data_IF_449688299227
#
_entry.id   IF_449688299227
#
_cell.length_a   1.000
_cell.length_b   1.000
_cell.length_c   1.000
_cell.angle_alpha   90.00
_cell.angle_beta   90.00
_cell.angle_gamma   90.00
#
_symmetry.space_group_name_H-M   'P 1'
#
loop_
_entity.id
_entity.type
_entity.pdbx_description
1 polymer ?
#
# COMPACT_ATOMS: atom_id res chain seq x y z
N UNK A 1 3.34 20.42 10.39
CA UNK A 1 1.70 19.82 9.66
C UNK A 1 1.42 19.24 11.12
N UNK A 2 0.17 19.71 11.24
CA UNK A 2 -0.85 18.61 12.84
C UNK A 2 -1.00 17.33 12.17
N UNK A 3 -0.26 16.47 13.15
CA UNK A 3 -0.11 15.04 12.67
C UNK A 3 -1.38 14.10 12.97
N UNK A 4 -1.72 13.29 12.33
CA UNK A 4 -3.00 13.05 12.30
C UNK A 4 -2.80 11.52 12.66
N UNK A 5 -4.28 10.93 13.25
CA UNK A 5 -4.25 9.48 13.50
C UNK A 5 -5.48 8.88 12.90
N UNK A 6 -4.76 7.59 12.53
CA UNK A 6 -6.51 7.18 12.27
C UNK A 6 -6.88 6.26 13.27
N UNK A 7 -7.51 6.19 14.03
CA UNK A 7 -8.42 5.44 14.64
C UNK A 7 -8.63 3.83 13.85
N UNK A 8 -8.52 2.96 13.92
CA UNK A 8 -8.65 1.44 13.19
C UNK A 8 -9.45 0.83 14.39
N UNK A 9 -10.58 0.83 14.08
CA UNK A 9 -11.28 -1.02 14.18
C UNK A 9 -10.49 -1.79 13.97
N UNK A 10 -10.53 -2.94 14.51
CA UNK A 10 -10.02 -4.21 13.74
C UNK A 10 -10.94 -4.84 12.89
N UNK A 11 -12.08 -4.51 12.43
CA UNK A 11 -12.96 -4.85 11.29
C UNK A 11 -12.65 -3.88 9.93
N UNK A 12 -11.74 -3.10 10.51
CA UNK A 12 -11.37 -2.28 9.42
C UNK A 12 -9.57 -2.51 8.94
N UNK A 13 -8.99 -2.90 9.86
CA UNK A 13 -7.31 -3.02 9.91
C UNK A 13 -7.52 -4.39 8.68
N UNK A 14 -6.24 -4.03 7.93
CA UNK A 14 -6.04 -5.21 6.82
C UNK A 14 -6.88 -5.04 5.80
N UNK A 15 -8.01 -4.33 5.75
CA UNK A 15 -9.10 -4.77 4.42
C UNK A 15 -8.94 -2.75 3.78
N UNK A 16 -8.44 -2.19 3.55
CA UNK A 16 -8.14 -0.48 3.81
C UNK A 16 -6.86 -0.06 3.47
N UNK A 17 -6.36 0.41 2.98
CA UNK A 17 -5.32 1.29 2.62
C UNK A 17 -5.90 2.37 2.16
N UNK A 18 -4.51 3.32 2.27
CA UNK A 18 -5.28 4.98 2.14
C UNK A 18 -3.35 5.68 2.19
N UNK A 19 -3.99 6.87 0.89
CA UNK A 19 -2.92 8.18 1.04
C UNK A 19 -2.90 8.91 0.56
N UNK A 20 -2.49 10.20 0.95
CA UNK A 20 -2.71 11.29 0.67
C UNK A 20 -1.94 11.84 -0.64
N UNK A 21 -2.81 12.43 -1.67
CA UNK A 21 -2.15 12.56 -2.63
C UNK A 21 -2.79 13.90 -3.25
N UNK A 22 -2.05 15.05 -4.16
CA UNK A 22 -2.75 16.60 -4.68
C UNK A 22 -3.90 16.80 -3.67
N UNK A 23 -3.78 16.96 -2.27
CA UNK A 23 -4.20 17.69 -1.74
C UNK A 23 -5.71 16.89 -1.08
N UNK A 24 -6.02 15.65 -1.63
CA UNK A 24 -7.21 14.53 -1.27
C UNK A 24 -6.59 13.03 -0.57
N UNK A 25 -7.51 13.03 0.35
CA UNK A 25 -7.13 12.00 1.23
C UNK A 25 -7.93 10.64 -0.02
N UNK A 26 -7.11 9.59 -0.75
CA UNK A 26 -7.38 8.19 -0.98
C UNK A 26 -7.72 6.92 -0.41
N UNK A 27 -8.89 6.30 -0.09
CA UNK A 27 -8.98 5.62 0.46
C UNK A 27 -9.42 4.13 -0.75
N UNK A 28 -8.49 2.95 -0.86
CA UNK A 28 -9.05 2.04 -1.06
C UNK A 28 -9.50 1.06 -0.22
N UNK A 29 -10.08 -0.07 -0.79
CA UNK A 29 -10.69 -1.13 -0.70
C UNK A 29 -10.13 -2.45 -1.46
N UNK A 30 -9.30 -2.94 -0.25
CA UNK A 30 -7.67 -3.63 -0.37
C UNK A 30 -8.82 -5.34 -1.48
N UNK A 31 -9.68 -5.31 -1.44
CA UNK A 31 -10.26 -6.93 -1.36
C UNK A 31 -11.38 -6.66 -3.09
N UNK A 32 -11.96 -5.69 -2.73
CA UNK A 32 -12.96 -5.41 -3.81
C UNK A 32 -12.65 -3.64 -3.79
N UNK A 33 -11.77 -3.81 -5.33
CA UNK A 33 -11.07 -2.34 -6.14
C UNK A 33 -11.96 -1.06 -5.89
N UNK A 34 -12.48 -0.79 -4.98
CA UNK A 34 -12.69 0.48 -4.91
C UNK A 34 -12.48 1.86 -4.32
N UNK A 35 -11.95 2.35 -4.79
CA UNK A 35 -11.24 3.77 -4.76
C UNK A 35 -11.68 4.92 -4.93
N UNK A 36 -11.78 5.95 -3.41
CA UNK A 36 -12.57 6.83 -3.71
C UNK A 36 -11.43 8.04 -2.71
N UNK A 37 -11.79 9.33 -3.43
CA UNK A 37 -11.14 10.47 -3.05
C UNK A 37 -11.72 11.34 -2.07
N UNK A 38 -11.39 11.36 -1.55
CA UNK A 38 -11.93 12.33 -0.39
C UNK A 38 -11.20 13.81 -0.15
N UNK A 39 -12.03 15.23 -0.43
CA UNK A 39 -11.72 16.51 -0.13
C UNK A 39 -11.90 16.99 0.97
N UNK A 40 -10.68 17.28 2.04
CA UNK A 40 -10.85 17.69 3.43
C UNK A 40 -11.08 19.28 3.17
N UNK A 41 -11.47 19.66 3.89
CA UNK A 41 -11.33 21.01 4.42
C UNK A 41 -11.16 21.11 5.93
N UNK A 42 -10.52 21.87 6.60
CA UNK A 42 -9.96 22.41 7.56
C UNK A 42 -10.68 23.87 8.09
N UNK A 43 -12.01 23.32 8.65
CA UNK A 43 -13.03 24.62 9.48
C UNK A 43 -12.65 24.52 11.05
N UNK A 44 -12.46 25.34 10.99
CA UNK A 44 -11.70 25.72 12.76
C UNK A 44 -11.80 24.43 13.88
N UNK A 45 -12.66 24.34 14.32
CA UNK A 45 -12.23 23.01 15.47
C UNK A 45 -11.81 21.70 14.76
N UNK A 46 -12.17 21.46 13.72
CA UNK A 46 -11.57 20.09 12.96
C UNK A 46 -11.34 20.18 11.22
N UNK A 47 -11.77 19.01 10.79
CA UNK A 47 -11.50 18.83 9.71
C UNK A 47 -13.06 18.12 8.90
N UNK A 48 -13.51 18.30 7.93
CA UNK A 48 -15.33 17.94 7.49
C UNK A 48 -14.69 17.54 5.97
N UNK A 49 -15.37 16.56 5.57
CA UNK A 49 -15.27 15.82 4.28
C UNK A 49 -16.25 16.92 3.09
N UNK A 50 -15.30 17.91 2.78
CA UNK A 50 -16.19 18.38 1.50
C UNK A 50 -16.92 17.69 0.31
N UNK A 51 -16.37 16.55 -0.16
CA UNK A 51 -16.57 15.96 -1.06
C UNK A 51 -16.05 14.76 -0.78
N UNK A 52 -16.89 13.77 -1.96
CA UNK A 52 -16.52 12.60 -1.88
C UNK A 52 -16.71 11.91 -3.21
N UNK A 53 -15.51 11.69 -4.06
CA UNK A 53 -15.27 11.14 -5.61
C UNK A 53 -15.60 9.53 -5.36
N UNK A 54 -16.11 8.67 -6.45
CA UNK A 54 -15.53 7.38 -6.84
C UNK A 54 -14.87 7.46 -7.84
N UNK A 55 -13.84 6.66 -7.74
CA UNK A 55 -12.51 6.68 -9.00
C UNK A 55 -13.34 5.98 -9.60
N UNK A 56 -13.79 4.68 -9.68
CA UNK A 56 -14.33 3.74 -10.59
C UNK A 56 -13.24 2.58 -11.22
N UNK A 57 -12.39 2.19 -10.54
CA UNK A 57 -10.95 2.18 -11.02
C UNK A 57 -11.25 0.54 -11.18
N UNK A 58 -12.40 0.08 -10.77
CA UNK A 58 -12.44 -1.69 -10.73
C UNK A 58 -12.84 -1.80 -12.56
N UNK A 59 -13.45 -0.74 -12.91
CA UNK A 59 -13.75 -0.87 -14.49
C UNK A 59 -12.22 -0.88 -15.21
N UNK A 60 -11.13 -0.70 -14.77
CA UNK A 60 -9.89 -0.48 -15.38
C UNK A 60 -9.44 -1.83 -15.29
N UNK A 61 -9.57 -2.74 -14.20
CA UNK A 61 -8.95 -3.86 -13.56
C UNK A 61 -9.49 -5.17 -13.10
N UNK A 62 -8.35 -6.13 -13.73
CA UNK A 62 -8.74 -7.32 -13.49
C UNK A 62 -10.03 -8.22 -12.70
N UNK A 63 -11.46 -8.71 -12.94
CA UNK A 63 -12.61 -8.85 -12.18
C UNK A 63 -11.64 -9.88 -11.11
N UNK A 64 -12.30 -9.51 -9.86
CA UNK A 64 -11.68 -10.31 -8.68
C UNK A 64 -12.47 -11.51 -8.40
N UNK A 65 -13.43 -11.79 -9.01
CA UNK A 65 -14.57 -12.65 -9.14
C UNK A 65 -14.14 -13.81 -10.17
N UNK A 66 -13.22 -13.59 -11.50
CA UNK A 66 -12.66 -14.16 -12.24
C UNK A 66 -11.25 -15.26 -11.59
N UNK A 67 -10.89 -14.18 -10.75
CA UNK A 67 -9.87 -14.91 -9.94
C UNK A 67 -9.99 -15.56 -8.54
N UNK A 68 -10.98 -16.07 -8.51
CA UNK A 68 -11.88 -16.96 -7.05
C UNK A 68 -11.23 -15.85 -6.14
N UNK A 69 -11.19 -14.66 -5.49
CA UNK A 69 -10.68 -14.03 -4.70
C UNK A 69 -9.26 -13.45 -4.53
N UNK A 70 -8.41 -14.17 -5.54
CA UNK A 70 -6.94 -14.22 -5.14
C UNK A 70 -6.38 -13.13 -5.78
N UNK A 71 -6.60 -12.21 -5.56
CA UNK A 71 -6.50 -10.46 -5.75
C UNK A 71 -6.24 -9.60 -4.53
N UNK A 72 -5.23 -9.17 -4.51
CA UNK A 72 -5.36 -7.43 -3.53
C UNK A 72 -4.57 -6.21 -4.25
N UNK A 73 -5.53 -5.31 -3.31
CA UNK A 73 -4.79 -3.89 -3.86
C UNK A 73 -4.49 -3.21 -2.41
N UNK A 74 -3.63 -2.48 -3.32
CA UNK A 74 -2.97 -1.47 -2.26
C UNK A 74 -2.44 -0.24 -2.86
N UNK A 75 -2.23 1.10 -2.21
CA UNK A 75 -2.27 2.61 -2.93
C UNK A 75 -0.48 3.08 -2.14
N UNK A 76 0.52 3.81 -2.85
CA UNK A 76 1.47 3.92 -2.48
C UNK A 76 1.60 6.03 -3.13
N UNK A 77 2.07 6.89 -2.88
CA UNK A 77 2.62 7.83 -3.40
C UNK A 77 4.00 7.82 -3.47
N UNK A 78 4.29 7.60 -4.88
CA UNK A 78 5.59 7.58 -5.23
C UNK A 78 6.28 8.76 -6.44
N UNK A 79 7.02 9.59 -6.25
CA UNK A 79 7.68 10.64 -7.25
C UNK A 79 6.47 11.39 -8.23
N UNK A 80 5.26 12.08 -6.98
CA UNK A 80 4.36 12.30 -7.42
C UNK A 80 3.31 12.04 -8.33
N UNK A 81 3.53 10.59 -8.21
CA UNK A 81 2.06 9.98 -8.48
C UNK A 81 1.66 8.87 -8.05
N UNK A 82 0.19 8.75 -7.76
CA UNK A 82 -0.28 8.00 -6.78
C UNK A 82 -0.40 6.12 -7.93
N UNK A 83 0.71 5.36 -6.99
CA UNK A 83 0.34 4.00 -7.55
C UNK A 83 -0.64 3.07 -6.76
N UNK A 84 -0.89 2.57 -8.15
CA UNK A 84 -1.96 1.34 -7.58
C UNK A 84 -0.73 -0.08 -7.88
N UNK A 85 -1.19 -0.85 -6.84
CA UNK A 85 -0.19 -2.13 -6.20
C UNK A 85 -1.58 -2.88 -6.55
N UNK A 86 -1.28 -4.37 -7.66
CA UNK A 86 -1.88 -5.67 -7.37
C UNK A 86 -0.92 -6.69 -7.11
N UNK A 87 -1.64 -7.59 -6.23
CA UNK A 87 -1.06 -8.36 -5.83
C UNK A 87 -2.02 -9.95 -6.19
N UNK A 88 -1.46 -10.31 -7.10
CA UNK A 88 -2.01 -11.69 -7.07
C UNK A 88 -2.12 -13.17 -6.36
N UNK A 89 -2.43 -13.89 -6.04
CA UNK A 89 -2.15 -15.58 -5.18
C UNK A 89 -2.33 -16.66 -5.86
N UNK A 90 -1.83 -17.38 -5.43
CA UNK A 90 -2.15 -18.77 -5.73
C UNK A 90 -3.20 -19.46 -5.35
N UNK A 91 -3.75 -19.10 -4.31
CA UNK A 91 -5.37 -18.98 -3.87
C UNK A 91 -5.76 -18.19 -2.72
N UNK A 92 -7.24 -18.47 -3.00
CA UNK A 92 -7.62 -17.55 -1.59
C UNK A 92 -7.27 -17.33 -0.29
N UNK A 93 -7.07 -19.18 0.00
CA UNK A 93 -6.62 -19.06 1.28
C UNK A 93 -5.30 -18.93 1.28
N UNK A 94 -4.47 -19.25 0.96
CA UNK A 94 -3.13 -18.72 0.66
C UNK A 94 -2.64 -17.57 0.16
N UNK A 95 -2.85 -16.71 1.10
CA UNK A 95 -2.27 -14.82 1.31
C UNK A 95 -1.00 -14.40 1.30
N UNK A 96 0.14 -15.62 1.81
CA UNK A 96 1.22 -15.93 1.83
C UNK A 96 2.10 -15.90 0.57
N UNK A 97 1.46 -16.75 -0.29
CA UNK A 97 1.71 -16.95 -1.73
C UNK A 97 1.30 -15.94 -2.99
N UNK A 98 2.04 -15.10 -2.89
CA UNK A 98 1.98 -14.45 -3.88
C UNK A 98 2.30 -14.52 -5.24
N UNK A 99 1.76 -14.96 -5.89
CA UNK A 99 2.15 -15.55 -7.78
C UNK A 99 2.50 -14.10 -8.42
N UNK A 100 2.27 -13.01 -8.52
CA UNK A 100 2.49 -11.83 -9.21
C UNK A 100 3.11 -10.65 -8.76
N UNK A 101 2.84 -9.45 -8.79
CA UNK A 101 2.57 -8.14 -8.57
C UNK A 101 2.87 -7.51 -9.46
N UNK A 102 1.64 -6.42 -10.15
CA UNK A 102 1.85 -5.35 -10.75
C UNK A 102 1.69 -4.17 -10.15
N UNK A 103 2.48 -3.42 -10.53
CA UNK A 103 2.11 -2.26 -10.26
C UNK A 103 2.01 -0.66 -11.26
N UNK A 104 0.96 0.30 -11.25
CA UNK A 104 0.38 0.83 -12.31
C UNK A 104 0.33 2.02 -11.56
N UNK A 105 0.79 3.63 -12.38
CA UNK A 105 0.54 5.12 -11.87
C UNK A 105 -1.18 5.54 -12.95
N UNK A 106 -1.83 5.74 -11.59
CA UNK A 106 -2.57 6.24 -11.75
C UNK A 106 -2.72 8.12 -12.32
N UNK A 107 -3.66 7.71 -13.88
CA UNK A 107 -4.00 9.06 -14.82
C UNK A 107 -5.25 9.04 -14.46
N UNK A 108 -5.66 10.77 -13.39
CA UNK A 108 -6.23 11.32 -13.15
C UNK A 108 -7.16 12.29 -14.23
N UNK A 109 -6.30 12.63 -15.25
CA UNK A 109 -6.50 13.97 -16.35
C UNK A 109 -7.44 13.11 -17.54
N UNK A 110 -7.80 11.57 -17.47
CA UNK A 110 -9.06 10.59 -18.13
C UNK A 110 -9.73 10.34 -17.83
N UNK A 111 -11.27 9.66 -18.46
CA UNK A 111 -12.20 9.54 -17.46
C UNK A 111 -12.64 8.41 -18.13
N UNK A 112 -12.95 7.47 -18.27
CA UNK A 112 -12.23 6.83 -16.86
C UNK A 112 -11.06 7.11 -16.99
N UNK A 113 -10.02 6.95 -15.56
CA UNK A 113 -8.69 7.05 -15.02
C UNK A 113 -7.94 6.14 -15.76
N UNK A 114 -6.60 6.89 -16.65
CA UNK A 114 -5.92 5.61 -17.33
C UNK A 114 -4.75 5.19 -16.24
N UNK A 115 -4.51 4.04 -16.72
CA UNK A 115 -3.24 3.25 -16.05
C UNK A 115 -2.42 3.07 -16.58
N UNK A 116 -0.91 3.14 -16.57
CA UNK A 116 0.18 3.32 -16.77
C UNK A 116 1.49 2.36 -15.81
N UNK A 117 1.38 1.11 -16.56
CA UNK A 117 3.08 -0.15 -15.75
C UNK A 117 3.69 0.60 -15.33
N UNK A 118 4.14 0.31 -14.39
CA UNK A 118 5.51 0.62 -13.89
C UNK A 118 6.48 -0.78 -13.63
N UNK A 119 7.81 -0.81 -14.45
CA UNK A 119 8.38 -2.25 -14.13
C UNK A 119 9.55 -1.72 -13.55
N UNK A 120 9.56 -0.61 -12.66
CA UNK A 120 10.84 -0.49 -11.72
C UNK A 120 10.68 0.78 -10.98
N UNK A 121 11.17 1.53 -9.81
CA UNK A 121 11.60 2.60 -8.84
C UNK A 121 12.99 2.97 -9.18
N UNK A 122 13.57 2.64 -9.61
CA UNK A 122 15.32 2.92 -9.68
C UNK A 122 15.94 2.45 -8.23
N UNK A 123 16.42 3.84 -7.74
CA UNK A 123 17.20 3.75 -6.70
C UNK A 123 16.57 3.70 -5.26
N UNK A 124 14.83 3.81 -5.78
CA UNK A 124 13.56 4.42 -4.76
C UNK A 124 13.35 2.70 -4.25
N UNK A 125 12.67 2.36 -2.84
CA UNK A 125 12.12 1.11 -2.72
C UNK A 125 10.80 1.58 -2.15
N UNK A 126 9.74 0.75 -2.38
CA UNK A 126 8.13 0.48 -1.59
C UNK A 126 8.08 -0.79 -0.52
N UNK A 127 7.96 0.25 0.48
CA UNK A 127 7.04 -1.21 1.80
C UNK A 127 5.80 -0.38 1.40
N UNK A 128 5.25 -2.20 1.67
CA UNK A 128 3.85 -2.31 1.67
C UNK A 128 3.55 -3.16 3.05
N UNK A 129 2.52 -2.35 3.80
CA UNK A 129 1.94 -2.66 5.05
C UNK A 129 0.36 -3.61 4.43
N UNK A 130 -0.13 -4.07 5.51
CA UNK A 130 -1.78 -4.05 5.70
C UNK A 130 -2.23 -3.05 5.43
N UNK A 131 -1.85 -2.13 6.37
CA UNK A 131 -2.36 -0.72 6.72
C UNK A 131 -1.87 0.39 5.65
N UNK A 132 -0.84 0.34 5.16
CA UNK A 132 -0.72 1.64 4.28
C UNK A 132 0.76 1.05 3.82
N UNK A 133 1.07 1.82 2.69
CA UNK A 133 1.97 1.85 1.74
C UNK A 133 3.19 2.99 1.91
N UNK A 134 4.45 2.57 1.80
CA UNK A 134 5.45 4.29 1.63
C UNK A 134 6.65 4.03 0.61
N UNK A 135 6.84 4.77 0.11
CA UNK A 135 7.89 5.33 -1.01
C UNK A 135 9.44 5.95 -0.14
N UNK A 136 10.51 5.41 -0.31
CA UNK A 136 11.40 6.18 -0.30
C UNK A 136 12.37 6.05 -0.93
N UNK A 137 13.71 6.88 -0.95
CA UNK A 137 14.80 6.68 -1.90
C UNK A 137 16.45 5.28 -0.72
N UNK A 138 16.25 4.35 -1.37
CA UNK A 138 16.79 3.02 -0.60
C UNK A 138 18.08 3.03 -0.25
N UNK A 139 18.77 4.30 -0.57
CA UNK A 139 19.82 4.55 0.35
C UNK A 139 20.08 5.66 1.50
N UNK A 140 18.82 5.42 1.64
CA UNK A 140 18.50 6.19 3.32
C UNK A 140 18.39 5.16 4.42
N UNK A 141 18.37 3.97 4.09
CA UNK A 141 18.44 2.98 5.07
C UNK A 141 19.43 1.80 4.85
N UNK A 142 19.91 1.18 5.72
CA UNK A 142 20.89 0.31 6.28
C UNK A 142 20.28 -0.95 5.63
N UNK A 143 20.99 -1.92 4.41
CA UNK A 143 20.31 -3.18 3.95
C UNK A 143 18.55 -3.19 2.97
N UNK A 144 18.45 -1.53 2.93
CA UNK A 144 17.56 -1.74 1.89
C UNK A 144 18.15 -1.22 0.41
N UNK A 145 17.77 -2.11 -0.83
CA UNK A 145 18.02 -2.29 -1.89
C UNK A 145 16.89 -1.10 -2.75
N UNK A 146 17.25 -0.62 -3.60
CA UNK A 146 16.49 -0.11 -4.74
C UNK A 146 15.89 -1.12 -5.75
N UNK A 147 14.62 -0.52 -6.17
CA UNK A 147 13.73 -1.28 -7.36
C UNK A 147 12.93 -2.23 -6.96
N UNK A 148 13.25 -2.66 -5.51
CA UNK A 148 12.36 -3.99 -4.88
C UNK A 148 10.98 -3.14 -3.78
N UNK A 149 10.32 -4.08 -4.01
CA UNK A 149 9.11 -4.04 -2.70
C UNK A 149 9.37 -4.90 -1.60
N UNK A 150 9.15 -4.07 -0.57
CA UNK A 150 9.12 -5.07 0.68
C UNK A 150 7.72 -4.90 1.19
N UNK A 151 7.39 -6.37 1.34
CA UNK A 151 5.88 -6.48 1.67
C UNK A 151 6.28 -7.09 3.68
N UNK A 152 5.54 -6.41 4.37
CA UNK A 152 5.36 -6.40 5.59
C UNK A 152 4.50 -7.53 6.17
N UNK A 153 4.37 -8.26 7.16
CA UNK A 153 3.06 -9.28 7.80
C UNK A 153 1.86 -8.26 8.00
N UNK A 154 0.94 -8.61 7.81
CA UNK A 154 -0.48 -8.36 8.24
C UNK A 154 0.00 -8.92 9.53
N UNK A 155 -1.61 -8.48 10.79
CA UNK A 155 -1.09 -9.01 12.00
C UNK A 155 -0.86 -10.16 12.45
N UNK A 156 -0.75 -11.28 11.29
CA UNK A 156 -1.14 -12.61 11.89
C UNK A 156 0.28 -13.52 11.70
N UNK A 157 1.12 -13.05 11.24
CA UNK A 157 2.46 -14.44 10.76
C UNK A 157 3.59 -13.41 10.51
N UNK A 158 4.78 -13.06 11.17
CA UNK A 158 6.09 -12.49 11.02
C UNK A 158 6.48 -12.92 9.66
N UNK A 159 6.40 -14.80 9.21
CA UNK A 159 6.95 -15.30 8.40
C UNK A 159 6.32 -14.95 6.64
N UNK A 160 5.53 -13.63 6.90
CA UNK A 160 4.55 -13.35 5.82
C UNK A 160 5.15 -11.80 4.90
N UNK A 161 6.81 -11.99 5.72
CA UNK A 161 7.36 -10.84 5.21
C UNK A 161 8.77 -11.83 3.97
N UNK A 162 8.09 -10.57 3.10
CA UNK A 162 9.16 -10.85 1.68
C UNK A 162 9.37 -9.54 0.65
N UNK A 163 10.32 -9.45 -0.02
CA UNK A 163 10.85 -8.85 -0.58
C UNK A 163 10.64 -9.07 -2.32
N UNK A 164 10.14 -8.49 -3.03
CA UNK A 164 9.52 -8.67 -4.36
C UNK A 164 10.56 -7.40 -5.16
N UNK A 165 11.05 -8.36 -6.32
CA UNK A 165 12.02 -7.54 -7.21
C UNK A 165 10.94 -7.56 -8.53
N UNK A 166 11.26 -5.95 -8.72
CA UNK A 166 10.09 -5.72 -10.23
C UNK A 166 10.75 -6.54 -11.19
N UNK A 167 11.46 -6.55 -11.46
CA UNK A 167 12.62 -6.63 -12.96
C UNK A 167 12.27 -8.25 -13.45
N UNK A 168 12.37 -9.03 -12.54
CA UNK A 168 12.69 -10.76 -13.06
C UNK A 168 11.30 -10.99 -11.81
N UNK A 169 10.18 -10.15 -11.17
CA UNK A 169 9.66 -10.72 -10.65
C UNK A 169 9.36 -12.13 -9.67
N UNK A 170 11.07 -11.90 -9.35
CA UNK A 170 11.58 -12.82 -8.00
C UNK A 170 10.89 -12.79 -6.85
N UNK A 171 10.62 -13.43 -6.01
CA UNK A 171 10.63 -13.52 -4.15
C UNK A 171 11.69 -13.56 -3.54
N UNK A 172 11.81 -12.68 -2.68
CA UNK A 172 13.24 -13.65 -1.13
C UNK A 172 12.46 -13.59 0.20
N UNK A 173 13.21 -14.15 1.12
CA UNK A 173 12.56 -13.87 2.38
C UNK A 173 13.27 -12.50 2.69
N UNK A 174 12.31 -11.92 3.21
CA UNK A 174 13.16 -10.99 4.37
C UNK A 174 14.02 -10.83 5.48
N UNK A 175 15.40 -10.58 5.05
CA UNK A 175 16.13 -11.11 5.81
C UNK A 175 16.27 -10.63 8.00
N UNK A 176 15.69 -11.64 8.32
CA UNK A 176 14.68 -11.48 9.92
C UNK A 176 16.05 -10.31 10.99
N UNK A 177 17.37 -10.28 10.57
CA UNK A 177 18.12 -9.17 10.79
C UNK A 177 17.91 -8.17 11.02
N UNK A 178 17.04 -7.91 10.00
CA UNK A 178 16.61 -6.21 9.41
C UNK A 178 15.03 -6.40 10.28
N UNK A 179 13.96 -7.31 10.99
CA UNK A 179 12.94 -7.58 10.94
C UNK A 179 12.95 -6.12 12.28
N UNK A 180 11.41 -5.21 12.16
CA UNK A 180 11.38 -4.36 13.13
C UNK A 180 11.20 -5.27 14.81
N UNK A 181 11.17 -6.14 14.69
CA UNK A 181 10.62 -6.71 16.03
C UNK A 181 11.69 -7.40 16.72
N UNK A 182 13.01 -7.53 15.80
CA UNK A 182 13.92 -7.20 17.20
C UNK A 182 14.57 -5.77 18.10
N UNK A 183 14.33 -4.48 17.58
CA UNK A 183 14.35 -3.92 18.31
C UNK A 183 13.30 -3.90 19.54
N UNK A 184 13.64 -4.45 20.38
CA UNK A 184 13.29 -4.69 21.97
C UNK A 184 11.94 -4.05 22.51
N UNK A 185 10.71 -3.93 21.76
CA UNK A 185 9.50 -3.39 22.02
C UNK A 185 8.51 -4.49 22.73
N UNK A 186 8.13 -4.36 23.83
CA UNK A 186 7.07 -4.81 23.97
C UNK A 186 6.05 -5.23 23.54
N UNK A 187 5.43 -6.85 23.76
CA UNK A 187 4.42 -7.28 23.03
C UNK A 187 2.90 -6.49 22.64
N UNK A 188 2.80 -5.22 23.42
CA UNK A 188 1.98 -4.71 23.62
C UNK A 188 1.55 -3.62 22.64
N UNK A 189 2.99 -3.57 21.78
CA UNK A 189 3.01 -2.31 21.04
C UNK A 189 2.98 -2.97 19.33
N UNK A 190 2.94 -4.53 18.88
CA UNK A 190 2.82 -5.09 18.33
C UNK A 190 1.77 -4.84 16.96
N UNK A 191 1.46 -3.28 17.75
CA UNK A 191 0.94 -3.09 16.11
C UNK A 191 1.91 -2.27 15.60
N UNK A 192 1.96 -3.45 14.11
CA UNK A 192 2.80 -3.50 13.36
C UNK A 192 2.87 -1.95 12.56
N UNK A 193 4.30 -1.19 12.53
CA UNK A 193 4.45 0.09 12.65
C UNK A 193 3.74 1.12 11.18
N UNK A 194 2.45 1.20 11.55
CA UNK A 194 1.84 2.27 10.80
C UNK A 194 2.55 3.71 10.60
N UNK A 195 2.97 3.23 9.21
CA UNK A 195 4.43 4.09 8.55
C UNK A 195 3.59 5.55 8.39
N UNK A 196 2.97 6.13 9.02
CA UNK A 196 2.67 7.76 8.68
C UNK A 196 3.27 8.93 9.47
N UNK A 197 4.77 9.04 8.97
CA UNK A 197 5.62 9.61 8.84
C UNK A 197 5.02 10.49 7.77
N UNK A 198 5.27 12.14 8.16
CA UNK A 198 4.61 13.03 7.01
C UNK A 198 5.94 12.89 5.87
N UNK A 199 5.32 13.38 4.66
CA UNK A 199 6.42 13.26 3.33
C UNK A 199 6.89 14.93 4.60
N UNK A 200 8.22 15.15 4.61
CA UNK A 200 8.23 17.02 4.07
C UNK A 200 8.48 17.42 3.08
#
# INVERSE_FOLDING_TARGET
>A
MRSWHVCRDALIAGHIDIAFYQGKLYMLWRFTPGLFAFELREDGPGVTVSRVEDCLIETLLPNPLEHNGALSYNIVVWRGKLLLILRYYHGYQARHNVAKVEVFALDFSTKPYGLTKIHGFGSDCIFVGSSGCKSFPAGLHDGVEGDLMYFVPDHYNPQDAFVYTMSDGRMRPFAVESSPGNIGTPEHYLGFPVWLFPSE
#
